data_IF_125169211595
#
_entry.id   IF_125169211595
#
_cell.length_a   1.000
_cell.length_b   1.000
_cell.length_c   1.000
_cell.angle_alpha   90.00
_cell.angle_beta   90.00
_cell.angle_gamma   90.00
#
_symmetry.space_group_name_H-M   'P 1'
#
loop_
_entity.id
_entity.type
_entity.pdbx_description
1 polymer ?
#
# COMPACT_ATOMS: atom_id res chain seq x y z
N UNK A 1 1.97 -5.04 -1.52
CA UNK A 1 2.88 -4.85 -0.79
C UNK A 1 2.01 -3.64 0.69
N UNK A 2 1.83 -4.38 1.54
CA UNK A 2 0.99 -4.02 2.87
C UNK A 2 1.55 -3.42 3.65
N UNK A 3 0.83 -2.10 4.33
CA UNK A 3 1.75 -1.29 5.18
C UNK A 3 1.17 -2.19 6.77
N UNK A 4 2.84 -2.07 7.33
CA UNK A 4 2.41 -2.55 8.74
C UNK A 4 2.56 -2.16 10.15
N UNK A 5 2.57 -0.62 9.94
CA UNK A 5 2.05 0.32 10.34
C UNK A 5 1.78 0.12 11.85
N UNK A 6 1.30 0.79 12.95
CA UNK A 6 0.32 0.58 14.09
C UNK A 6 -1.13 1.01 13.77
N UNK A 7 -1.19 1.59 12.83
CA UNK A 7 -2.94 2.11 12.14
C UNK A 7 -3.66 1.04 11.34
N UNK A 8 -2.76 0.31 10.83
CA UNK A 8 -3.34 -0.96 9.65
C UNK A 8 -4.07 -1.80 10.25
N UNK A 9 -4.55 -1.86 11.26
CA UNK A 9 -5.15 -3.24 12.43
C UNK A 9 -6.33 -3.72 11.20
N UNK A 10 -7.29 -2.38 11.38
CA UNK A 10 -8.45 -3.11 10.98
C UNK A 10 -8.61 -2.77 9.51
N UNK A 11 -7.96 -2.32 8.75
CA UNK A 11 -7.39 -2.23 7.10
C UNK A 11 -7.06 -3.55 6.78
N UNK A 12 -6.00 -4.14 7.85
CA UNK A 12 -5.61 -5.35 7.67
C UNK A 12 -6.55 -6.52 7.43
N UNK A 13 -7.61 -6.36 8.53
CA UNK A 13 -8.74 -7.36 9.07
C UNK A 13 -9.74 -7.56 7.90
N UNK A 14 -9.81 -6.07 7.25
CA UNK A 14 -10.66 -6.18 5.79
C UNK A 14 -10.28 -6.56 4.57
N UNK A 15 -9.12 -7.08 4.86
CA UNK A 15 -8.13 -7.68 3.83
C UNK A 15 -8.27 -8.84 3.22
N UNK A 16 -9.04 -9.72 4.54
CA UNK A 16 -8.96 -10.91 4.49
C UNK A 16 -9.81 -11.63 3.59
N UNK A 17 -10.94 -11.42 3.02
CA UNK A 17 -12.41 -11.63 2.50
C UNK A 17 -11.76 -11.23 1.29
N UNK A 18 -11.32 -10.39 0.65
CA UNK A 18 -10.77 -9.46 -0.41
C UNK A 18 -10.05 -10.54 -0.94
N UNK A 19 -9.16 -11.31 -0.71
CA UNK A 19 -8.46 -12.12 -0.77
C UNK A 19 -8.24 -13.27 -1.87
N UNK A 20 -9.47 -13.72 -1.39
CA UNK A 20 -10.09 -15.06 -2.28
C UNK A 20 -10.12 -14.52 -3.71
N UNK A 21 -10.92 -13.39 -3.61
CA UNK A 21 -11.78 -12.70 -4.77
C UNK A 21 -10.21 -12.65 -5.56
N UNK A 22 -8.97 -11.86 -5.42
CA UNK A 22 -8.05 -12.04 -6.29
C UNK A 22 -7.44 -13.46 -6.96
N UNK A 23 -7.70 -14.61 -6.43
CA UNK A 23 -7.47 -15.65 -6.98
C UNK A 23 -8.51 -16.17 -7.79
N UNK A 24 -10.11 -15.86 -7.50
CA UNK A 24 -10.85 -15.89 -7.82
C UNK A 24 -11.14 -15.09 -9.51
N UNK A 25 -10.27 -13.85 -9.57
CA UNK A 25 -10.03 -13.14 -10.57
C UNK A 25 -9.12 -14.02 -11.69
N UNK A 26 -7.56 -14.26 -10.76
CA UNK A 26 -6.76 -15.02 -11.45
C UNK A 26 -7.21 -16.22 -12.42
N UNK A 27 -8.10 -17.00 -11.71
CA UNK A 27 -8.16 -18.41 -12.40
C UNK A 27 -9.62 -18.33 -13.76
N UNK A 28 -10.23 -16.83 -13.44
CA UNK A 28 -11.41 -16.64 -14.20
C UNK A 28 -10.53 -16.13 -15.68
N UNK A 29 -9.52 -15.75 -15.77
CA UNK A 29 -8.57 -15.13 -17.02
C UNK A 29 -9.18 -16.14 -18.15
N UNK A 30 -9.47 -15.39 -19.41
CA UNK A 30 -9.67 -16.20 -20.52
C UNK A 30 -8.86 -15.21 -21.55
N UNK A 31 -8.77 -15.93 -22.59
CA UNK A 31 -8.21 -15.75 -24.04
C UNK A 31 -9.09 -15.12 -24.74
N UNK A 32 -8.95 -14.51 -26.34
CA UNK A 32 -9.97 -13.95 -27.06
C UNK A 32 -10.71 -14.99 -27.72
N UNK A 33 -10.55 -16.34 -27.60
CA UNK A 33 -11.55 -16.97 -27.55
C UNK A 33 -12.55 -17.59 -26.83
N UNK A 34 -12.17 -17.27 -25.97
CA UNK A 34 -12.95 -17.11 -24.35
C UNK A 34 -12.65 -18.34 -23.85
N UNK A 35 -11.13 -19.06 -24.39
CA UNK A 35 -10.45 -19.93 -23.38
C UNK A 35 -10.12 -19.94 -22.13
N UNK A 36 -10.08 -20.27 -21.04
CA UNK A 36 -9.37 -20.21 -19.59
C UNK A 36 -7.98 -20.28 -20.16
N UNK A 37 -7.13 -19.17 -19.86
CA UNK A 37 -5.71 -19.17 -19.93
C UNK A 37 -4.81 -20.19 -18.98
N UNK A 38 -5.61 -20.17 -17.67
CA UNK A 38 -4.58 -21.39 -16.55
C UNK A 38 -3.08 -20.29 -16.70
N UNK A 39 -3.09 -19.61 -15.88
CA UNK A 39 -2.37 -18.43 -15.99
C UNK A 39 -1.17 -19.38 -15.25
N UNK A 40 -0.21 -19.37 -15.04
CA UNK A 40 0.87 -19.39 -14.49
C UNK A 40 1.45 -18.02 -13.98
N UNK A 41 1.35 -18.36 -12.50
CA UNK A 41 1.32 -17.12 -11.48
C UNK A 41 2.42 -16.98 -10.62
N UNK A 42 3.04 -15.78 -9.95
CA UNK A 42 4.01 -15.72 -8.91
C UNK A 42 3.00 -15.14 -8.23
N UNK A 43 2.93 -14.92 -6.74
CA UNK A 43 2.51 -14.58 -5.55
C UNK A 43 3.69 -13.85 -4.94
N UNK A 44 3.88 -12.78 -4.54
CA UNK A 44 4.90 -12.14 -3.80
C UNK A 44 3.94 -11.12 -2.85
N UNK A 45 4.23 -11.23 -1.26
CA UNK A 45 3.67 -10.26 -0.24
C UNK A 45 4.65 -9.70 0.21
N UNK A 46 5.12 -8.55 0.71
CA UNK A 46 6.18 -7.87 1.48
C UNK A 46 5.05 -6.76 1.95
N UNK A 47 5.81 -6.04 3.23
CA UNK A 47 5.86 -4.52 3.73
C UNK A 47 6.35 -3.52 2.79
N UNK A 48 5.20 -2.36 3.27
CA UNK A 48 5.98 -1.00 2.81
C UNK A 48 7.14 -0.36 3.63
N UNK A 49 6.88 -1.15 4.66
CA UNK A 49 8.66 -0.87 6.08
C UNK A 49 9.89 -0.90 5.35
N UNK A 50 10.53 -0.26 5.20
CA UNK A 50 12.08 -0.30 4.74
C UNK A 50 12.86 0.50 5.80
N UNK A 51 12.57 0.73 6.84
CA UNK A 51 13.36 0.69 8.23
C UNK A 51 13.42 2.26 7.89
N UNK A 52 13.72 2.88 9.29
CA UNK A 52 13.75 4.12 9.56
C UNK A 52 14.76 4.27 10.91
N UNK A 53 15.45 5.39 11.39
CA UNK A 53 16.34 5.57 11.70
C UNK A 53 15.32 5.70 13.47
N UNK A 54 14.42 6.46 13.13
CA UNK A 54 13.77 7.28 14.32
C UNK A 54 12.57 5.72 14.81
N UNK A 55 12.81 4.82 13.70
CA UNK A 55 11.85 3.30 14.47
C UNK A 55 12.93 2.38 15.22
N UNK A 56 13.47 2.50 14.70
CA UNK A 56 14.86 1.29 15.02
C UNK A 56 14.74 1.70 16.92
N UNK A 57 14.79 2.97 17.70
CA UNK A 57 14.82 2.70 19.14
C UNK A 57 13.84 1.67 19.67
N UNK A 58 12.33 1.84 18.91
CA UNK A 58 10.79 1.18 19.38
C UNK A 58 10.83 -0.32 18.36
N UNK A 59 11.75 -0.81 17.68
CA UNK A 59 11.30 -1.97 16.60
C UNK A 59 11.45 -2.38 18.28
N UNK A 60 10.33 -3.97 17.93
CA UNK A 60 11.06 -5.16 18.63
C UNK A 60 12.56 -5.77 18.54
N UNK A 61 12.75 -6.37 19.51
CA UNK A 61 13.97 -7.14 19.56
C UNK A 61 14.10 -8.25 18.22
N UNK A 62 15.00 -7.94 17.39
CA UNK A 62 15.13 -8.76 16.36
C UNK A 62 14.29 -8.33 15.25
N UNK A 63 13.51 -7.77 15.23
CA UNK A 63 12.37 -6.99 14.51
C UNK A 63 13.42 -6.47 13.11
N UNK A 64 13.04 -6.93 11.57
CA UNK A 64 14.07 -6.33 10.59
C UNK A 64 12.97 -6.21 9.88
N UNK A 65 13.13 -5.02 8.92
CA UNK A 65 12.01 -4.52 8.29
C UNK A 65 12.17 -5.49 6.94
N UNK A 66 10.70 -5.71 6.06
CA UNK A 66 11.06 -6.46 4.98
C UNK A 66 12.09 -5.85 4.04
N UNK A 67 11.80 -4.27 3.62
CA UNK A 67 12.67 -3.74 2.87
C UNK A 67 12.24 -4.34 1.26
N UNK A 68 11.12 -4.83 1.21
CA UNK A 68 10.68 -5.57 -0.57
C UNK A 68 10.87 -6.99 -0.19
N UNK A 69 11.73 -7.24 0.51
CA UNK A 69 12.17 -9.03 0.75
C UNK A 69 10.46 -9.51 1.15
N UNK A 70 10.57 -10.84 0.55
CA UNK A 70 9.50 -11.59 0.10
C UNK A 70 8.83 -11.77 1.76
N UNK A 71 7.78 -11.80 2.12
CA UNK A 71 7.08 -12.76 3.38
C UNK A 71 7.42 -13.98 3.37
N UNK A 72 7.90 -14.98 4.06
CA UNK A 72 7.94 -16.47 3.71
C UNK A 72 7.17 -16.92 5.50
N UNK A 73 7.05 -16.40 6.37
CA UNK A 73 6.67 -16.44 7.22
C UNK A 73 5.47 -16.37 7.93
N UNK A 74 4.57 -17.33 8.02
CA UNK A 74 2.89 -17.22 7.89
C UNK A 74 3.10 -16.54 9.25
N UNK A 75 1.51 -15.94 9.10
CA UNK A 75 1.09 -14.87 10.19
C UNK A 75 0.70 -15.31 11.57
N UNK A 76 0.65 -16.69 11.36
CA UNK A 76 0.17 -17.33 12.81
C UNK A 76 1.87 -17.99 13.58
N UNK A 77 2.75 -17.84 12.87
CA UNK A 77 3.75 -18.07 13.53
C UNK A 77 4.81 -16.93 13.85
N UNK A 78 4.23 -15.74 13.47
CA UNK A 78 4.22 -14.24 13.99
C UNK A 78 3.40 -13.37 14.89
N UNK A 79 2.86 -13.51 15.68
CA UNK A 79 1.48 -13.08 16.35
C UNK A 79 1.72 -12.18 17.04
N UNK A 80 3.39 -12.06 17.44
CA UNK A 80 3.87 -10.73 18.30
C UNK A 80 4.00 -9.61 17.24
N UNK A 81 3.77 -9.78 16.00
CA UNK A 81 3.92 -8.30 14.90
C UNK A 81 2.20 -7.99 15.05
N UNK A 82 1.97 -8.48 15.59
CA UNK A 82 0.27 -7.43 15.32
C UNK A 82 -0.12 -6.95 16.96
N UNK A 83 0.96 -7.10 17.43
CA UNK A 83 0.62 -5.63 18.89
C UNK A 83 1.53 -4.61 18.45
N UNK A 84 0.96 -3.36 18.02
CA UNK A 84 1.40 -1.97 17.77
C UNK A 84 2.25 -1.59 18.81
N UNK A 85 3.59 -0.62 18.42
CA UNK A 85 4.36 -0.22 19.41
C UNK A 85 3.83 0.69 20.88
N UNK A 86 4.38 0.85 21.90
CA UNK A 86 4.32 1.11 22.78
C UNK A 86 3.78 1.13 24.02
N UNK A 87 3.85 1.71 25.65
CA UNK A 87 3.23 1.27 26.52
C UNK A 87 2.08 0.18 26.60
N UNK A 88 0.74 1.27 25.88
CA UNK A 88 -0.64 0.13 26.18
C UNK A 88 -0.88 0.20 24.36
N UNK A 89 -0.16 -0.96 23.68
CA UNK A 89 -0.39 -1.42 22.54
C UNK A 89 -1.41 -1.82 22.30
N UNK A 90 -1.75 -1.58 21.12
CA UNK A 90 -3.19 -2.27 20.02
C UNK A 90 -2.81 -3.32 19.90
N UNK A 91 -3.72 -4.32 20.06
CA UNK A 91 -3.66 -5.75 19.50
C UNK A 91 -4.52 -6.20 18.40
N UNK A 92 -3.96 -6.74 17.31
CA UNK A 92 -4.92 -6.77 16.03
C UNK A 92 -4.92 -8.71 15.67
N UNK A 93 -4.67 -9.45 16.50
CA UNK A 93 -4.26 -11.02 16.04
C UNK A 93 -5.55 -11.37 15.54
N UNK A 94 -6.59 -11.33 15.42
CA UNK A 94 -7.57 -11.12 14.73
C UNK A 94 -7.46 -11.30 13.38
N UNK A 95 -6.72 -10.32 12.69
CA UNK A 95 -6.65 -10.13 11.62
C UNK A 95 -5.65 -11.35 10.48
N UNK A 96 -5.09 -12.04 11.55
CA UNK A 96 -4.12 -13.33 10.75
C UNK A 96 -5.16 -14.34 11.66
N UNK A 97 -5.50 -14.53 12.49
CA UNK A 97 -6.19 -15.72 13.45
C UNK A 97 -7.39 -16.14 12.83
N UNK A 98 -7.97 -15.25 11.83
CA UNK A 98 -9.42 -14.93 11.26
C UNK A 98 -9.13 -15.72 9.95
N UNK A 99 -8.11 -15.70 9.37
CA UNK A 99 -8.08 -16.25 7.99
C UNK A 99 -7.10 -17.14 8.17
N UNK A 100 -6.34 -17.16 8.66
CA UNK A 100 -5.09 -18.43 8.63
C UNK A 100 -5.05 -19.30 9.71
N UNK A 101 -5.74 -20.41 9.56
CA UNK A 101 -6.23 -20.98 10.73
C UNK A 101 -4.95 -22.42 11.09
N UNK A 102 -3.97 -22.31 9.74
CA UNK A 102 -2.61 -23.19 10.63
C UNK A 102 -1.92 -22.49 9.64
N UNK A 103 -0.12 -22.82 9.91
CA UNK A 103 0.69 -22.54 9.06
C UNK A 103 0.69 -22.67 7.46
N UNK A 104 0.82 -21.90 6.67
CA UNK A 104 0.87 -22.54 5.33
C UNK A 104 1.71 -21.67 4.54
N UNK A 105 2.59 -22.27 4.05
CA UNK A 105 3.61 -20.65 2.85
C UNK A 105 3.83 -22.16 1.97
N UNK A 106 4.61 -21.26 0.93
CA UNK A 106 6.01 -21.85 -0.23
C UNK A 106 6.91 -22.43 0.93
N UNK A 107 7.16 -23.64 0.52
CA UNK A 107 8.00 -24.35 1.70
C UNK A 107 9.26 -23.97 1.08
N UNK A 108 9.93 -24.09 0.26
CA UNK A 108 11.71 -23.41 -0.14
C UNK A 108 11.69 -22.56 -1.33
N UNK A 109 10.82 -21.72 -1.73
CA UNK A 109 10.25 -20.85 -2.44
C UNK A 109 9.90 -19.16 -1.95
N UNK A 110 10.39 -18.33 -2.23
CA UNK A 110 10.44 -16.83 -1.34
C UNK A 110 8.84 -16.28 -1.86
N UNK A 111 8.07 -16.92 -2.94
CA UNK A 111 6.52 -16.80 -3.41
C UNK A 111 5.41 -17.77 -3.63
N UNK A 112 4.81 -17.20 -3.30
CA UNK A 112 3.58 -18.70 -3.72
C UNK A 112 3.30 -18.60 -5.33
N UNK A 113 3.70 -20.12 -5.77
CA UNK A 113 3.39 -19.93 -7.22
C UNK A 113 2.20 -21.35 -7.71
N UNK A 114 1.85 -20.79 -8.49
CA UNK A 114 0.79 -21.81 -9.06
C UNK A 114 0.43 -21.92 -10.52
N UNK A 115 0.04 -22.91 -11.58
CA UNK A 115 -0.31 -23.07 -12.86
C UNK A 115 -1.05 -24.14 -13.18
N UNK A 116 -1.36 -24.08 -14.17
CA UNK A 116 -2.39 -25.39 -15.01
C UNK A 116 -4.26 -24.84 -14.36
N UNK A 117 -4.92 -25.78 -14.64
CA UNK A 117 -6.32 -25.86 -14.73
C UNK A 117 -6.37 -25.80 -12.66
N UNK A 118 -7.20 -24.17 -12.59
CA UNK A 118 -7.36 -23.76 -11.33
C UNK A 118 -5.63 -24.31 -9.89
N UNK A 119 -5.30 -23.63 -10.41
CA UNK A 119 -4.00 -24.24 -9.87
C UNK A 119 -3.60 -25.38 -9.41
N UNK A 120 -3.88 -26.56 -10.39
CA UNK A 120 -3.85 -27.70 -10.35
C UNK A 120 -2.13 -27.88 -10.09
N UNK A 121 -1.26 -27.34 -10.10
CA UNK A 121 -0.10 -27.70 -10.03
C UNK A 121 0.70 -25.97 -9.04
N UNK A 122 1.27 -26.52 -7.56
CA UNK A 122 1.86 -25.07 -7.21
C UNK A 122 2.94 -25.63 -6.16
N UNK A 123 3.77 -24.52 -5.70
CA UNK A 123 5.24 -24.93 -4.44
C UNK A 123 4.53 -25.03 -3.35
N UNK A 124 2.70 -25.03 -2.95
CA UNK A 124 1.86 -24.82 -2.01
C UNK A 124 2.05 -26.31 -1.66
N UNK A 125 2.40 -26.82 -0.14
CA UNK A 125 1.77 -28.29 0.41
C UNK A 125 0.08 -27.96 0.45
N UNK A 126 -0.30 -29.38 -0.23
CA UNK A 126 -1.39 -29.43 -0.23
C UNK A 126 -2.39 -29.19 -1.37
N UNK A 127 -1.91 -28.31 -2.01
CA UNK A 127 -2.59 -27.17 -2.89
C UNK A 127 -3.34 -26.47 -2.15
N UNK A 128 -3.10 -25.95 -1.42
CA UNK A 128 -3.58 -24.87 -0.39
C UNK A 128 -3.21 -23.07 -0.76
N UNK A 129 -3.99 -22.97 -1.69
CA UNK A 129 -2.62 -21.37 -2.54
C UNK A 129 -3.56 -20.58 -2.34
N UNK A 130 -5.16 -20.60 -1.52
CA UNK A 130 -5.73 -19.56 -1.03
C UNK A 130 -5.58 -19.25 0.46
N UNK A 131 -5.48 -20.41 1.10
CA UNK A 131 -4.70 -20.45 2.66
C UNK A 131 -3.48 -20.00 3.04
N UNK A 132 -2.11 -20.29 1.74
CA UNK A 132 -1.06 -19.54 1.86
C UNK A 132 -1.32 -17.99 1.52
N UNK A 133 -2.02 -17.51 0.75
CA UNK A 133 -2.46 -15.96 0.45
C UNK A 133 -2.77 -15.67 1.71
N UNK A 134 -3.82 -15.77 2.48
CA UNK A 134 -4.42 -15.62 3.70
C UNK A 134 -3.31 -15.58 4.77
N UNK A 135 -2.52 -16.97 4.65
CA UNK A 135 -1.36 -16.75 5.93
C UNK A 135 -0.26 -15.58 5.82
N UNK A 136 -0.09 -15.56 4.59
CA UNK A 136 1.56 -14.56 4.25
C UNK A 136 0.73 -12.99 3.82
N UNK A 137 -0.49 -12.73 3.65
CA UNK A 137 -1.06 -11.60 2.93
C UNK A 137 -0.77 -10.47 4.60
N UNK A 138 -1.70 -10.92 5.80
CA UNK A 138 -1.27 -10.06 6.96
C UNK A 138 0.08 -9.96 7.29
N UNK A 139 0.60 -8.47 7.55
CA UNK A 139 1.76 -8.33 7.82
C UNK A 139 2.22 -7.89 9.32
N UNK A 140 0.85 -7.55 10.14
CA UNK A 140 1.16 -6.98 11.42
C UNK A 140 1.15 -5.18 11.27
N UNK A 141 1.26 -5.02 12.69
CA UNK A 141 1.25 -3.74 12.75
C UNK A 141 1.89 -2.78 13.59
N UNK A 142 3.42 -3.51 13.91
CA UNK A 142 4.63 -3.37 14.55
C UNK A 142 5.97 -2.56 13.78
N UNK A 143 5.35 -2.24 12.33
CA UNK A 143 6.00 -1.69 11.47
C UNK A 143 6.39 -0.13 12.01
N UNK A 144 7.05 0.27 10.87
CA UNK A 144 7.56 1.89 11.03
C UNK A 144 6.37 2.75 10.29
N UNK A 145 6.31 3.67 11.31
CA UNK A 145 5.41 4.55 10.53
C UNK A 145 5.67 5.49 9.61
N UNK A 146 7.23 5.55 9.10
CA UNK A 146 7.51 6.41 8.01
C UNK A 146 7.64 5.43 6.79
N UNK A 147 6.34 4.78 6.61
CA UNK A 147 5.83 4.02 5.06
C UNK A 147 6.76 4.11 4.34
N UNK A 148 7.45 3.38 3.50
CA UNK A 148 8.05 3.54 2.35
C UNK A 148 7.27 2.36 0.72
N UNK A 149 6.30 3.06 0.63
CA UNK A 149 5.79 2.06 -0.16
C UNK A 149 6.56 1.91 -1.68
N UNK A 150 6.75 3.22 -1.85
CA UNK A 150 7.75 3.41 -3.32
C UNK A 150 8.73 2.87 -3.50
N UNK A 151 9.71 3.17 -2.43
CA UNK A 151 10.67 2.16 -2.48
C UNK A 151 10.64 0.53 -1.94
N UNK A 152 9.61 0.52 -1.30
CA UNK A 152 9.57 -1.12 -0.97
C UNK A 152 9.28 -1.56 -2.44
N UNK A 153 8.45 -1.15 -3.39
CA UNK A 153 8.06 -1.46 -4.64
C UNK A 153 9.69 -1.91 -5.43
N UNK A 154 10.58 -0.85 -5.41
CA UNK A 154 11.35 -1.26 -6.30
C UNK A 154 12.81 -2.17 -5.09
N UNK A 155 12.63 -2.13 -4.60
CA UNK A 155 13.89 -3.30 -3.99
C UNK A 155 12.52 -4.23 -3.73
N UNK A 156 11.75 -4.68 -3.94
CA UNK A 156 11.17 -5.86 -4.36
C UNK A 156 11.37 -6.78 -5.58
N UNK A 157 11.16 -5.30 -6.57
CA UNK A 157 11.49 -5.74 -8.25
C UNK A 157 12.86 -5.23 -8.72
N UNK A 158 13.87 -5.32 -7.83
CA UNK A 158 15.11 -5.53 -7.61
C UNK A 158 15.89 -6.47 -8.66
N UNK A 159 16.39 -6.50 -9.84
CA UNK A 159 16.84 -7.79 -10.44
C UNK A 159 18.02 -8.09 -9.89
N UNK A 160 19.05 -7.38 -8.99
CA UNK A 160 19.44 -8.01 -7.96
C UNK A 160 19.10 -8.82 -6.87
N UNK A 161 17.89 -8.47 -6.46
CA UNK A 161 17.44 -8.97 -5.34
C UNK A 161 18.04 -10.98 -5.05
N UNK A 162 17.47 -11.44 -4.45
CA UNK A 162 17.78 -13.10 -4.62
C UNK A 162 16.91 -13.78 -5.04
N UNK A 163 15.46 -13.31 -4.76
CA UNK A 163 14.20 -13.62 -5.02
C UNK A 163 14.04 -13.26 -6.59
N UNK A 164 14.66 -12.50 -7.29
CA UNK A 164 14.32 -12.14 -9.03
C UNK A 164 16.57 -12.70 -9.70
N UNK A 165 16.85 -13.66 -8.53
CA UNK A 165 18.04 -14.55 -9.74
C UNK A 165 17.67 -15.33 -9.41
N UNK A 166 18.71 -16.54 -10.77
CA UNK A 166 18.52 -18.15 -10.65
C UNK A 166 17.38 -18.41 -11.61
N UNK A 167 16.87 -19.43 -11.32
CA UNK A 167 16.31 -20.28 -12.77
C UNK A 167 14.95 -20.39 -12.47
N UNK A 168 14.22 -19.65 -11.49
CA UNK A 168 13.01 -19.37 -11.01
C UNK A 168 13.11 -17.89 -10.12
N UNK A 169 12.86 -16.67 -11.01
CA UNK A 169 12.89 -15.46 -10.17
C UNK A 169 11.82 -15.30 -10.13
N UNK A 170 11.06 -14.32 -9.29
CA UNK A 170 9.81 -14.03 -8.85
C UNK A 170 9.64 -13.08 -10.67
N UNK A 171 10.15 -12.10 -10.38
CA UNK A 171 10.33 -11.28 -11.99
C UNK A 171 10.54 -12.08 -13.47
N UNK A 172 9.55 -12.73 -14.18
CA UNK A 172 9.80 -13.84 -15.03
C UNK A 172 9.91 -12.67 -16.24
N UNK A 173 11.15 -13.59 -16.78
CA UNK A 173 10.86 -12.80 -18.84
C UNK A 173 9.33 -13.04 -19.61
N UNK A 174 9.33 -11.84 -19.97
CA UNK A 174 7.75 -12.14 -21.00
C UNK A 174 6.54 -12.46 -19.74
N UNK A 175 6.74 -12.26 -18.36
CA UNK A 175 5.15 -12.30 -17.53
C UNK A 175 5.08 -10.69 -17.20
N UNK A 176 3.68 -10.34 -17.07
CA UNK A 176 3.39 -9.10 -16.88
C UNK A 176 3.82 -9.29 -15.33
N UNK A 177 3.51 -7.61 -14.74
CA UNK A 177 4.08 -6.96 -13.06
C UNK A 177 2.83 -6.78 -13.17
N UNK A 178 2.16 -7.00 -11.74
CA UNK A 178 1.27 -6.27 -11.13
C UNK A 178 1.88 -5.72 -9.85
N UNK A 179 1.16 -4.59 -9.43
CA UNK A 179 1.36 -4.06 -8.15
C UNK A 179 0.46 -3.75 -7.56
N UNK A 180 0.59 -4.48 -6.05
CA UNK A 180 -0.55 -4.07 -5.75
C UNK A 180 0.19 -3.23 -4.29
N UNK A 181 -0.35 -2.18 -3.71
CA UNK A 181 0.24 -1.38 -2.51
C UNK A 181 -1.37 -1.03 -2.05
N UNK A 182 -0.88 -1.47 -0.30
CA UNK A 182 -1.80 -1.06 0.57
C UNK A 182 -1.18 -0.77 1.60
N UNK A 183 -1.64 0.68 1.88
CA UNK A 183 -1.07 1.38 3.11
C UNK A 183 -2.15 3.35 3.21
N UNK A 184 -2.45 3.28 4.96
CA UNK A 184 -3.04 4.43 5.20
C UNK A 184 -1.93 5.64 5.43
N UNK A 185 -0.48 5.61 5.18
CA UNK A 185 0.14 6.65 5.56
C UNK A 185 0.62 7.03 3.78
N UNK A 186 1.03 8.24 4.08
CA UNK A 186 2.40 9.41 2.76
C UNK A 186 3.58 8.53 2.93
N UNK A 187 3.74 8.55 1.45
CA UNK A 187 4.94 7.90 0.89
C UNK A 187 6.54 8.55 1.56
N UNK A 188 7.39 7.97 2.37
CA UNK A 188 8.12 7.97 2.92
C UNK A 188 9.59 7.65 2.51
N UNK A 189 9.25 7.45 1.28
CA UNK A 189 10.88 6.90 0.50
C UNK A 189 11.94 7.50 0.66
N UNK A 190 12.29 7.53 2.09
CA UNK A 190 13.76 8.35 2.08
C UNK A 190 14.95 8.56 1.55
N UNK A 191 15.77 9.39 0.88
CA UNK A 191 16.60 9.32 0.29
C UNK A 191 17.94 8.97 0.99
N UNK A 192 18.90 7.89 1.03
CA UNK A 192 19.69 7.78 2.34
C UNK A 192 20.68 7.96 1.53
N UNK A 193 22.14 8.79 2.49
CA UNK A 193 22.09 8.97 3.78
C UNK A 193 21.62 10.50 3.86
N UNK A 194 21.33 11.36 3.01
CA UNK A 194 21.33 12.70 3.12
C UNK A 194 19.82 12.83 4.09
N UNK A 195 19.19 12.52 3.52
CA UNK A 195 17.37 12.45 3.15
C UNK A 195 17.23 12.37 5.16
N UNK A 196 17.84 11.00 5.45
CA UNK A 196 17.42 10.78 6.74
C UNK A 196 18.20 12.37 7.85
N UNK A 197 19.07 12.80 7.47
CA UNK A 197 19.44 14.23 8.65
C UNK A 197 18.26 15.16 8.58
N UNK A 198 17.46 15.08 7.42
CA UNK A 198 16.16 16.34 7.83
C UNK A 198 14.64 15.70 8.55
N UNK A 199 14.97 13.97 8.77
CA UNK A 199 14.21 13.66 9.99
C UNK A 199 15.17 13.59 11.57
N UNK A 200 15.96 13.95 11.68
CA UNK A 200 16.87 13.51 12.83
C UNK A 200 17.49 14.32 13.50
N UNK A 201 17.96 15.74 12.77
CA UNK A 201 18.93 16.64 12.46
C UNK A 201 18.68 18.25 12.35
N UNK A 202 17.76 18.22 11.92
CA UNK A 202 16.96 19.27 10.50
C UNK A 202 15.85 19.46 10.86
N UNK A 203 15.18 20.47 11.50
CA UNK A 203 13.94 20.67 11.30
C UNK A 203 13.17 21.41 10.03
N UNK A 204 13.52 21.48 9.35
CA UNK A 204 13.25 22.46 8.01
C UNK A 204 11.81 21.67 7.75
N UNK A 205 11.53 20.91 7.55
CA UNK A 205 10.19 19.64 7.42
C UNK A 205 9.14 19.49 8.56
N UNK A 206 9.69 19.75 9.89
CA UNK A 206 9.16 19.38 10.62
C UNK A 206 7.66 20.14 11.23
N UNK A 207 7.10 19.73 11.67
CA UNK A 207 5.71 20.69 12.29
C UNK A 207 6.20 20.95 13.61
N UNK A 208 5.05 21.89 14.00
CA UNK A 208 5.22 22.34 15.15
C UNK A 208 4.54 21.59 16.44
N UNK A 209 5.40 21.61 17.36
CA UNK A 209 3.96 20.87 18.61
C UNK A 209 3.52 21.41 18.89
N UNK A 210 2.24 21.17 19.33
CA UNK A 210 0.92 22.21 19.60
C UNK A 210 1.56 22.50 20.94
N UNK A 211 1.80 21.90 21.69
CA UNK A 211 1.84 21.59 23.55
C UNK A 211 3.43 22.40 23.49
N UNK A 212 4.20 22.80 22.89
CA UNK A 212 5.75 23.20 23.05
C UNK A 212 6.18 24.40 22.69
N UNK A 213 5.30 24.32 21.27
CA UNK A 213 5.55 25.62 20.26
C UNK A 213 6.70 25.56 19.56
N UNK A 214 7.49 24.07 19.28
CA UNK A 214 8.94 24.14 19.16
C UNK A 214 8.83 22.67 18.21
N UNK A 215 10.06 23.05 17.34
CA UNK A 215 10.29 21.71 16.30
C UNK A 215 11.85 20.77 17.04
N UNK A 216 10.51 20.07 17.73
CA UNK A 216 11.95 19.43 18.57
C UNK A 216 11.78 18.10 18.39
N UNK A 217 11.10 17.84 17.34
CA UNK A 217 10.75 15.93 17.03
C UNK A 217 10.13 16.50 15.19
N UNK A 218 10.49 15.20 14.92
CA UNK A 218 10.21 14.67 13.37
C UNK A 218 8.73 13.98 14.11
N UNK A 219 7.62 13.60 13.24
CA UNK A 219 6.68 12.98 13.23
C UNK A 219 6.35 12.43 11.48
N UNK A 220 5.12 11.51 11.25
CA UNK A 220 5.23 11.57 9.63
C UNK A 220 5.06 12.04 8.51
N UNK A 221 4.39 13.74 9.44
CA UNK A 221 4.40 14.93 8.77
C UNK A 221 5.39 15.13 7.91
N UNK A 222 6.71 15.32 8.13
CA UNK A 222 7.80 15.36 7.50
C UNK A 222 7.86 14.18 6.10
N UNK A 223 7.18 13.61 5.91
CA UNK A 223 7.10 12.92 4.66
C UNK A 223 6.21 13.48 3.44
N UNK A 224 5.22 14.00 4.45
CA UNK A 224 3.99 15.47 3.60
C UNK A 224 4.71 16.23 3.19
N UNK A 225 5.31 16.88 4.57
CA UNK A 225 5.85 18.40 4.20
C UNK A 225 7.52 18.50 3.38
N UNK A 226 8.07 17.33 3.46
CA UNK A 226 9.16 17.14 2.05
C UNK A 226 8.77 16.83 0.93
N UNK A 227 7.55 16.20 0.98
CA UNK A 227 7.46 15.74 -0.70
C UNK A 227 6.31 15.36 -1.27
N UNK A 228 5.84 16.80 -0.85
CA UNK A 228 4.25 17.51 -1.35
C UNK A 228 4.46 18.97 -1.70
N UNK A 229 3.75 19.30 -2.77
CA UNK A 229 3.74 21.03 -3.13
C UNK A 229 2.16 21.03 -3.22
N UNK A 230 1.36 21.82 -2.42
CA UNK A 230 -0.19 22.15 -2.38
C UNK A 230 -0.77 23.19 -2.84
N UNK A 231 0.66 24.61 -3.07
CA UNK A 231 0.60 25.73 -2.95
C UNK A 231 0.22 26.66 -1.54
N UNK A 232 -1.26 27.26 -1.67
CA UNK A 232 -1.80 28.40 -0.60
C UNK A 232 -2.91 27.19 -0.52
N UNK A 233 -4.24 27.33 0.65
CA UNK A 233 -5.00 27.06 0.62
C UNK A 233 -6.35 28.23 0.43
N UNK A 234 -7.16 27.53 0.14
CA UNK A 234 -8.22 29.20 0.12
C UNK A 234 -9.15 29.10 1.20
N UNK A 235 -9.76 30.09 1.58
CA UNK A 235 -10.92 30.34 3.02
C UNK A 235 -11.21 28.90 3.46
N UNK A 236 -11.57 27.96 2.88
CA UNK A 236 -11.89 26.83 4.17
C UNK A 236 -10.60 25.95 4.00
N UNK A 237 -9.71 26.45 3.96
CA UNK A 237 -8.79 25.63 3.97
C UNK A 237 -8.38 24.53 3.28
N UNK A 238 -8.85 24.58 2.05
CA UNK A 238 -8.87 23.64 0.58
C UNK A 238 -8.22 24.02 -0.15
N UNK A 239 -6.97 22.89 -0.82
CA UNK A 239 -6.02 23.10 -1.47
C UNK A 239 -6.14 22.63 -2.81
N UNK A 240 -6.45 23.90 -3.93
CA UNK A 240 -6.40 23.21 -5.60
C UNK A 240 -5.96 22.02 -5.87
N UNK A 241 -4.95 21.65 -5.93
CA UNK A 241 -4.17 20.57 -6.24
C UNK A 241 -3.07 21.05 -5.10
N UNK A 242 -2.85 19.55 -5.54
CA UNK A 242 -1.00 18.94 -4.54
C UNK A 242 0.00 18.29 -5.61
N UNK A 243 1.06 18.00 -5.69
CA UNK A 243 2.10 17.66 -6.66
C UNK A 243 3.24 16.87 -5.78
N UNK A 244 3.86 16.21 -6.38
CA UNK A 244 5.34 15.34 -5.64
C UNK A 244 6.49 16.39 -5.43
N UNK A 245 6.94 16.86 -5.04
CA UNK A 245 8.06 17.94 -4.50
C UNK A 245 9.28 16.96 -4.30
N UNK A 246 10.59 17.50 -4.68
CA UNK A 246 11.57 16.82 -4.88
C UNK A 246 12.60 18.15 -3.95
N UNK A 247 12.58 17.84 -3.02
CA UNK A 247 13.46 18.42 -1.60
C UNK A 247 14.74 17.84 -1.13
N UNK A 248 15.01 16.59 -1.89
CA UNK A 248 16.16 15.61 -1.03
C UNK A 248 15.91 15.34 -0.12
N UNK A 249 14.77 15.31 0.34
CA UNK A 249 14.67 14.21 1.81
C UNK A 249 13.73 13.02 1.07
N UNK A 250 13.08 13.14 0.09
CA UNK A 250 12.69 11.49 -0.16
C UNK A 250 13.12 11.55 -1.82
N UNK A 251 13.36 10.22 -2.30
CA UNK A 251 13.85 9.74 -3.16
C UNK A 251 12.99 10.19 -4.24
N UNK A 252 13.39 11.07 -5.49
CA UNK A 252 12.47 11.42 -6.33
C UNK A 252 10.98 10.96 -7.11
N UNK A 253 9.92 10.83 -7.30
CA UNK A 253 9.42 10.14 -7.64
C UNK A 253 9.42 9.40 -9.34
N UNK A 254 10.15 10.24 -9.75
CA UNK A 254 10.73 10.03 -11.38
C UNK A 254 11.70 8.72 -11.48
N UNK A 255 12.16 8.80 -9.93
CA UNK A 255 12.89 7.05 -9.77
C UNK A 255 11.96 6.13 -10.08
N UNK A 256 10.76 5.81 -9.37
CA UNK A 256 10.33 4.84 -9.97
C UNK A 256 9.07 5.19 -11.46
N UNK A 257 9.10 6.19 -11.63
CA UNK A 257 8.31 6.04 -12.71
C UNK A 257 9.58 5.23 -13.70
N UNK A 258 10.20 5.97 -14.11
CA UNK A 258 11.64 5.90 -14.85
C UNK A 258 11.50 4.04 -15.14
N UNK A 259 11.95 3.43 -14.10
CA UNK A 259 12.10 1.89 -13.95
C UNK A 259 10.57 1.28 -14.16
N UNK A 260 9.53 1.89 -13.58
CA UNK A 260 8.32 1.18 -14.22
C UNK A 260 8.23 1.52 -15.77
N UNK A 261 8.22 2.57 -16.35
CA UNK A 261 7.84 3.15 -17.58
C UNK A 261 9.10 2.63 -18.74
N UNK A 262 10.43 3.28 -18.71
CA UNK A 262 11.55 2.98 -19.57
C UNK A 262 12.22 1.86 -19.39
N UNK A 263 12.26 1.34 -18.03
CA UNK A 263 13.19 0.21 -17.68
C UNK A 263 12.41 -1.41 -18.47
N UNK A 264 11.13 -1.44 -17.47
CA UNK A 264 10.06 -2.43 -17.86
C UNK A 264 9.19 -2.03 -18.89
N UNK A 265 8.71 -1.51 -19.31
CA UNK A 265 7.10 -1.37 -20.13
C UNK A 265 8.45 -0.79 -21.42
N UNK A 266 9.31 0.14 -21.53
CA UNK A 266 9.99 0.39 -22.54
C UNK A 266 11.03 -0.83 -23.49
N UNK A 267 11.72 -0.93 -22.36
CA UNK A 267 13.09 -1.36 -22.72
C UNK A 267 12.36 -3.16 -22.55
N UNK A 268 12.11 -3.90 -21.85
CA UNK A 268 11.83 -5.01 -21.52
C UNK A 268 10.08 -5.76 -21.71
N UNK A 269 9.91 -4.55 -22.20
CA UNK A 269 8.39 -4.82 -23.20
C UNK A 269 7.63 -5.88 -22.15
N UNK A 270 7.42 -5.22 -20.91
CA UNK A 270 6.80 -5.97 -19.75
C UNK A 270 5.42 -5.04 -19.87
N UNK A 271 4.10 -5.57 -19.49
CA UNK A 271 3.07 -4.92 -19.25
C UNK A 271 3.19 -5.09 -17.13
N UNK A 272 2.72 -3.89 -17.48
CA UNK A 272 3.53 -3.35 -15.68
C UNK A 272 1.63 -2.90 -15.50
N UNK A 273 0.91 -3.25 -14.16
CA UNK A 273 -0.23 -2.71 -13.73
C UNK A 273 -0.21 -2.32 -12.11
N UNK A 274 -1.11 -1.27 -11.79
CA UNK A 274 -0.65 -0.96 -10.50
C UNK A 274 -1.74 -0.74 -9.70
N UNK A 275 -2.13 -1.64 -8.83
CA UNK A 275 -3.71 -1.31 -7.98
C UNK A 275 -2.79 -0.66 -6.38
N UNK A 276 -3.26 0.73 -6.28
CA UNK A 276 -3.71 1.33 -4.73
C UNK A 276 -4.39 1.15 -4.04
N UNK A 277 -4.67 0.77 -3.05
CA UNK A 277 -5.95 0.37 -2.30
C UNK A 277 -5.34 1.49 -1.09
N UNK A 278 -5.68 3.16 -0.79
CA UNK A 278 -4.51 4.28 -0.58
C UNK A 278 -6.08 5.22 0.28
N UNK A 279 -5.50 6.18 0.58
CA UNK A 279 -6.58 7.09 0.94
C UNK A 279 -6.82 8.35 0.88
N UNK A 280 -8.04 7.67 -0.14
CA UNK A 280 -8.72 8.17 -0.92
C UNK A 280 -10.07 8.10 -0.42
N UNK A 281 -11.48 8.83 -0.96
CA UNK A 281 -12.69 8.44 -0.29
C UNK A 281 -13.24 7.42 -0.85
N UNK A 282 -14.29 6.91 -0.10
CA UNK A 282 -15.24 5.37 -0.84
C UNK A 282 -15.57 5.50 -1.71
N UNK A 283 -15.41 4.80 -2.74
CA UNK A 283 -15.57 4.52 -4.25
C UNK A 283 -16.84 4.43 -4.35
N UNK A 284 -17.87 5.40 -4.92
CA UNK A 284 -19.24 5.12 -5.05
C UNK A 284 -19.93 4.32 -6.39
N UNK A 285 -19.10 4.54 -7.46
CA UNK A 285 -18.80 3.70 -8.66
C UNK A 285 -18.36 3.39 -9.59
N UNK A 286 -17.96 2.51 -10.02
CA UNK A 286 -16.80 1.80 -11.43
C UNK A 286 -17.92 1.44 -12.71
N UNK A 287 -16.76 1.73 -13.32
CA UNK A 287 -16.77 1.76 -15.00
C UNK A 287 -17.59 0.17 -15.23
N UNK A 288 -18.35 -0.33 -15.40
CA UNK A 288 -19.36 -1.33 -15.99
C UNK A 288 -18.45 -2.44 -16.85
N UNK A 289 -17.54 -1.75 -17.63
CA UNK A 289 -16.37 -2.27 -18.58
C UNK A 289 -15.44 -1.98 -18.15
N UNK A 290 -14.66 -3.69 -18.24
CA UNK A 290 -12.77 -3.43 -17.56
C UNK A 290 -11.93 -2.69 -18.29
N UNK A 291 -10.70 -2.30 -17.34
CA UNK A 291 -10.86 -2.76 -15.97
C UNK A 291 -11.54 -2.67 -15.08
N UNK A 292 -12.88 -1.50 -15.19
CA UNK A 292 -13.67 -1.67 -13.83
C UNK A 292 -13.21 -0.70 -13.19
N UNK A 293 -12.28 0.51 -13.36
CA UNK A 293 -12.01 1.81 -12.88
C UNK A 293 -13.05 2.53 -11.78
N UNK A 294 -12.68 3.33 -10.96
CA UNK A 294 -13.46 4.51 -10.27
C UNK A 294 -13.88 5.31 -11.60
N UNK A 295 -15.00 5.64 -11.52
CA UNK A 295 -15.83 6.83 -11.99
C UNK A 295 -16.50 7.98 -10.91
N UNK A 296 -17.00 7.33 -10.09
CA UNK A 296 -17.30 8.69 -9.15
C UNK A 296 -16.71 8.17 -7.33
N UNK A 297 -16.50 8.83 -6.53
CA UNK A 297 -16.06 9.12 -4.99
C UNK A 297 -14.54 8.81 -5.87
N UNK A 298 -13.88 7.89 -4.36
CA UNK A 298 -12.36 7.49 -4.87
C UNK A 298 -11.35 9.12 -5.14
N UNK A 299 -10.40 9.07 -6.10
CA UNK A 299 -9.51 10.03 -6.44
C UNK A 299 -10.62 11.72 -7.19
N UNK A 300 -11.45 11.14 -7.40
CA UNK A 300 -12.16 11.99 -8.19
C UNK A 300 -13.28 13.16 -6.82
N UNK A 301 -13.37 12.46 -6.09
CA UNK A 301 -13.38 13.11 -4.85
C UNK A 301 -12.54 13.53 -3.78
N UNK A 302 -11.52 13.28 -4.07
CA UNK A 302 -10.53 13.62 -3.13
C UNK A 302 -10.46 14.84 -2.55
N UNK A 303 -10.42 15.43 -1.80
CA UNK A 303 -10.27 16.39 -1.17
C UNK A 303 -8.72 16.97 -0.37
N UNK A 304 -7.57 17.28 -1.20
CA UNK A 304 -6.70 18.02 -0.20
C UNK A 304 -6.88 19.20 0.83
N UNK A 305 -6.75 19.32 1.74
CA UNK A 305 -7.28 20.43 2.88
C UNK A 305 -6.22 20.23 4.22
N UNK A 306 -6.72 20.80 5.53
CA UNK A 306 -6.00 21.05 6.67
C UNK A 306 -7.06 20.29 7.59
N UNK A 307 -6.85 19.70 8.99
CA UNK A 307 -7.18 18.73 9.53
C UNK A 307 -8.68 20.29 10.15
N UNK A 308 -9.73 19.25 10.12
CA UNK A 308 -11.02 19.83 10.32
C UNK A 308 -10.93 19.68 12.30
N UNK A 309 -11.25 20.92 12.86
CA UNK A 309 -11.90 21.33 13.71
C UNK A 309 -13.54 20.43 14.41
N UNK A 310 -13.62 19.20 15.69
CA UNK A 310 -14.72 19.00 15.93
C UNK A 310 -15.01 17.45 15.74
N UNK A 311 -15.88 16.57 15.75
CA UNK A 311 -16.43 15.09 15.46
C UNK A 311 -16.49 14.90 14.34
N UNK A 312 -16.09 13.96 13.89
CA UNK A 312 -16.43 13.02 12.86
C UNK A 312 -17.57 12.55 12.68
N UNK A 313 -18.98 13.06 11.20
CA UNK A 313 -18.31 13.70 10.11
C UNK A 313 -18.52 15.09 9.71
N UNK A 314 -18.47 15.74 10.96
CA UNK A 314 -18.91 17.04 10.76
C UNK A 314 -17.36 17.77 10.97
N UNK A 315 -16.44 17.03 11.22
CA UNK A 315 -14.66 17.53 11.64
C UNK A 315 -14.03 16.35 11.43
N UNK A 316 -12.57 16.68 11.68
CA UNK A 316 -12.11 14.93 11.25
C UNK A 316 -11.48 14.51 12.92
N UNK A 317 -11.98 14.80 14.11
CA UNK A 317 -11.59 14.18 15.03
C UNK A 317 -12.35 13.05 15.49
N UNK A 318 -11.53 11.74 15.83
CA UNK A 318 -12.20 10.50 16.57
C UNK A 318 -11.91 10.40 17.33
N UNK A 319 -12.48 9.59 18.28
CA UNK A 319 -12.55 9.03 19.75
C UNK A 319 -11.36 9.15 20.32
N UNK A 320 -10.71 9.98 21.49
CA UNK A 320 -9.71 9.91 21.61
C UNK A 320 -8.63 11.20 21.39
N UNK A 321 -8.75 11.73 19.99
CA UNK A 321 -8.11 12.61 19.37
C UNK A 321 -8.66 14.06 20.42
N UNK A 322 -6.86 14.57 19.72
CA UNK A 322 -7.14 15.86 21.03
C UNK A 322 -7.61 17.06 21.13
N UNK A 323 -6.86 17.46 18.92
CA UNK A 323 -6.94 18.52 18.29
C UNK A 323 -6.70 18.80 16.97
N UNK A 324 -7.05 18.99 15.88
CA UNK A 324 -6.37 19.93 14.64
C UNK A 324 -4.91 19.93 14.75
N UNK A 325 -4.76 20.87 15.61
CA UNK A 325 -2.99 20.77 15.65
C UNK A 325 -2.31 19.88 15.62
N UNK A 326 -2.70 18.61 17.13
CA UNK A 326 -2.10 17.76 16.58
C UNK A 326 -2.24 16.80 15.97
N UNK A 327 -3.06 16.64 15.67
CA UNK A 327 -3.54 15.95 13.90
C UNK A 327 -2.29 16.57 12.48
N UNK A 328 -2.17 17.73 12.73
CA UNK A 328 -1.41 18.45 11.88
C UNK A 328 0.15 18.10 12.17
N UNK A 329 0.22 18.57 13.30
CA UNK A 329 1.76 17.53 14.18
C UNK A 329 1.86 16.15 13.96
N UNK A 330 1.06 15.24 13.94
CA UNK A 330 1.32 14.17 13.57
C UNK A 330 1.73 13.80 12.27
N UNK A 331 0.51 14.38 10.79
CA UNK A 331 0.56 13.98 9.80
C UNK A 331 0.57 15.15 9.01
N UNK A 332 0.61 15.86 8.84
CA UNK A 332 1.11 16.87 8.07
C UNK A 332 -0.27 17.68 7.18
N UNK A 333 -1.16 16.85 6.70
CA UNK A 333 -2.14 16.98 6.41
C UNK A 333 -3.70 16.50 6.87
N UNK A 334 -4.96 17.09 6.21
CA UNK A 334 -5.70 16.63 6.84
C UNK A 334 -6.27 14.85 6.19
N UNK A 335 -7.57 14.33 6.48
CA UNK A 335 -7.00 13.14 5.79
C UNK A 335 -8.12 12.79 4.63
N UNK A 336 -7.45 12.08 3.74
CA UNK A 336 -7.80 11.84 2.00
C UNK A 336 -8.92 10.68 2.89
N UNK A 337 -9.31 10.29 3.25
CA UNK A 337 -10.77 9.56 4.08
C UNK A 337 -10.69 8.80 5.24
N UNK A 338 -11.38 8.81 6.06
CA UNK A 338 -12.10 8.58 7.30
C UNK A 338 -13.30 7.43 7.35
N UNK A 339 -12.60 6.12 8.06
CA UNK A 339 -13.43 4.77 7.52
C UNK A 339 -14.15 4.44 9.12
N UNK A 340 -15.62 4.32 9.05
CA UNK A 340 -16.32 3.69 9.94
C UNK A 340 -16.86 1.99 9.80
N UNK A 341 -16.98 1.37 11.18
CA UNK A 341 -17.18 0.44 10.75
C UNK A 341 -18.49 -0.17 10.88
N UNK A 342 -19.43 1.17 9.94
CA UNK A 342 -21.13 0.92 10.02
C UNK A 342 -21.75 0.44 11.27
N UNK A 343 -21.53 0.72 12.56
CA UNK A 343 -21.69 -0.06 13.64
C UNK A 343 -21.68 1.35 14.75
N UNK A 344 -20.63 2.71 14.20
CA UNK A 344 -20.10 3.92 14.68
C UNK A 344 -18.70 3.59 15.85
N UNK A 345 -18.29 2.77 15.60
CA UNK A 345 -17.01 2.59 15.20
C UNK A 345 -16.25 3.25 14.31
N UNK A 346 -14.66 3.23 14.43
CA UNK A 346 -13.63 4.06 13.46
C UNK A 346 -12.83 2.83 13.11
N UNK A 347 -12.42 2.95 11.49
CA UNK A 347 -11.27 2.15 11.67
C UNK A 347 -10.15 2.81 11.13
N UNK A 348 -10.12 3.98 11.01
CA UNK A 348 -9.23 5.04 10.64
C UNK A 348 -9.15 6.21 9.82
N UNK A 349 -7.77 6.45 9.61
CA UNK A 349 -7.69 7.86 8.85
C UNK A 349 -6.55 7.70 7.94
N UNK A 350 -6.88 8.06 6.79
CA UNK A 350 -5.46 7.55 5.44
C UNK A 350 -5.60 8.82 5.24
N UNK A 351 -3.82 8.96 4.69
CA UNK A 351 -3.40 10.13 4.34
C UNK A 351 -3.78 10.48 2.61
N UNK A 352 -3.61 11.85 2.03
CA UNK A 352 -3.61 11.96 0.60
C UNK A 352 -2.65 11.33 -0.10
N UNK A 353 -2.62 10.06 -1.35
CA UNK A 353 -1.99 9.73 -1.48
C UNK A 353 -0.91 10.47 -2.81
N UNK A 354 -0.58 11.72 -2.80
CA UNK A 354 -0.04 12.07 -3.77
C UNK A 354 1.11 11.81 -4.74
N UNK A 355 2.00 11.51 -3.76
CA UNK A 355 3.35 10.59 -4.59
C UNK A 355 2.86 9.09 -4.88
N UNK A 356 1.76 8.59 -4.61
CA UNK A 356 1.85 7.23 -5.12
C UNK A 356 0.68 7.31 -6.39
N UNK A 357 0.03 8.26 -5.87
CA UNK A 357 -1.13 8.45 -7.30
C UNK A 357 -0.39 8.67 -8.33
N UNK A 358 0.54 9.96 -8.54
CA UNK A 358 1.36 10.50 -9.39
C UNK A 358 2.34 9.06 -10.30
N UNK A 359 3.18 8.73 -9.36
CA UNK A 359 3.53 7.12 -9.90
C UNK A 359 2.93 6.31 -10.62
N UNK A 360 1.54 5.80 -10.33
CA UNK A 360 0.04 4.64 -10.56
C UNK A 360 -0.28 5.79 -12.04
N UNK A 361 -0.47 6.62 -11.90
CA UNK A 361 -1.63 7.57 -12.67
C UNK A 361 -0.45 7.93 -14.34
N UNK A 362 0.80 7.80 -13.82
CA UNK A 362 2.14 7.82 -14.71
C UNK A 362 2.16 6.83 -15.60
N UNK A 363 1.79 5.33 -15.59
CA UNK A 363 1.68 4.41 -15.91
C UNK A 363 0.46 4.33 -16.88
N UNK A 364 -0.55 5.22 -17.31
CA UNK A 364 -2.00 5.18 -17.92
C UNK A 364 -1.49 5.70 -19.28
N UNK A 365 -2.07 5.13 -20.49
CA UNK A 365 -2.17 5.70 -21.60
C UNK A 365 -3.39 6.20 -22.07
N UNK A 366 -3.70 6.91 -22.62
CA UNK A 366 -4.77 7.27 -23.39
C UNK A 366 -5.50 6.42 -23.77
N UNK A 367 -6.01 5.08 -24.12
CA UNK A 367 -6.88 3.90 -24.43
C UNK A 367 -6.27 2.94 -23.92
N UNK A 368 -5.56 3.06 -22.48
CA UNK A 368 -5.31 1.99 -21.85
C UNK A 368 -5.07 1.99 -20.12
N UNK A 369 -6.31 2.00 -19.49
CA UNK A 369 -5.89 2.12 -17.90
C UNK A 369 -5.25 1.08 -17.71
N UNK A 370 -3.62 1.40 -16.61
CA UNK A 370 -3.01 0.74 -15.83
C UNK A 370 -2.59 0.71 -14.28
N UNK A 371 -3.57 2.07 -14.22
CA UNK A 371 -3.82 2.28 -12.91
C UNK A 371 -5.14 2.18 -11.99
N UNK A 372 -5.23 1.50 -11.30
CA UNK A 372 -6.66 1.86 -10.49
C UNK A 372 -6.16 2.08 -8.75
N UNK A 373 -7.06 3.22 -8.34
CA UNK A 373 -6.64 3.88 -7.53
C UNK A 373 -7.99 3.60 -6.20
N UNK A 374 -8.28 2.66 -4.93
CA UNK A 374 -9.46 2.66 -4.59
C UNK A 374 -9.19 3.00 -3.22
N UNK A 375 -10.35 2.89 -2.17
CA UNK A 375 -10.47 3.98 -0.72
C UNK A 375 -10.26 2.52 0.24
N UNK A 376 -8.86 2.34 0.89
CA UNK A 376 -8.79 1.92 2.39
C UNK A 376 -9.99 2.21 2.86
N UNK A 377 -10.15 3.18 3.06
CA UNK A 377 -11.44 3.70 3.88
C UNK A 377 -12.89 2.60 3.24
N UNK A 378 -12.97 1.91 2.58
CA UNK A 378 -13.73 0.73 1.87
C UNK A 378 -14.18 -0.37 2.72
N UNK A 379 -15.47 -0.38 3.32
CA UNK A 379 -15.59 -1.69 3.67
C UNK A 379 -15.12 -2.99 3.69
N UNK A 380 -14.86 -3.05 2.28
CA UNK A 380 -14.20 -4.28 1.43
C UNK A 380 -13.72 -4.33 0.40
N UNK A 381 -11.93 -4.64 -0.04
CA UNK A 381 -11.62 -4.56 -1.04
C UNK A 381 -11.40 -5.33 -2.51
N UNK A 382 -13.29 -6.02 -2.37
CA UNK A 382 -13.32 -6.93 -3.78
C UNK A 382 -13.69 -6.32 -5.09
N UNK A 383 -14.05 -5.08 -4.88
CA UNK A 383 -13.66 -3.91 -6.01
C UNK A 383 -12.78 -3.66 -6.27
N UNK A 384 -11.63 -3.67 -5.97
CA UNK A 384 -10.57 -3.43 -6.13
C UNK A 384 -9.62 -4.24 -6.55
N UNK A 385 -9.28 -5.63 -6.24
CA UNK A 385 -9.08 -6.59 -6.87
C UNK A 385 -10.09 -7.28 -8.42
N UNK A 386 -11.58 -6.78 -8.21
CA UNK A 386 -12.10 -7.16 -9.49
C UNK A 386 -11.29 -5.67 -10.75
N UNK A 387 -11.22 -4.67 -9.98
CA UNK A 387 -10.22 -4.06 -11.22
C UNK A 387 -8.98 -4.16 -11.17
N UNK A 388 -8.38 -4.81 -10.37
CA UNK A 388 -7.12 -5.45 -11.05
C UNK A 388 -6.91 -6.92 -11.85
N UNK A 389 -7.96 -6.95 -11.58
CA UNK A 389 -8.81 -8.53 -12.75
C UNK A 389 -8.45 -7.85 -13.79
N UNK A 390 -9.18 -6.51 -13.80
CA UNK A 390 -9.84 -6.47 -15.61
C UNK A 390 -8.87 -5.81 -16.01
N UNK A 391 -7.73 -4.88 -15.77
CA UNK A 391 -6.64 -5.01 -15.63
C UNK A 391 -5.69 -5.81 -16.32
N UNK A 392 -5.87 -6.98 -15.87
CA UNK A 392 -4.58 -8.28 -15.56
C UNK A 392 -5.54 -9.04 -17.35
N UNK A 393 -6.85 -9.08 -17.51
CA UNK A 393 -7.37 -9.76 -18.49
C UNK A 393 -7.54 -8.56 -19.55
N UNK A 394 -7.56 -7.42 -19.56
CA UNK A 394 -7.28 -6.50 -20.84
C UNK A 394 -5.47 -6.57 -21.48
N UNK A 395 -4.79 -7.06 -20.25
CA UNK A 395 -3.22 -7.16 -20.82
C UNK A 395 -3.27 -8.73 -21.66
N UNK A 396 -4.01 -9.46 -21.76
CA UNK A 396 -4.09 -11.12 -22.31
C UNK A 396 -4.46 -10.69 -23.42
N UNK A 397 -6.15 -9.96 -23.28
CA UNK A 397 -6.69 -9.90 -24.51
C UNK A 397 -6.95 -8.57 -24.58
N UNK A 398 -6.45 -7.81 -25.55
CA UNK A 398 -6.71 -5.77 -25.20
C UNK A 398 -8.45 -6.19 -26.37
N UNK A 399 -9.18 -6.31 -26.05
CA UNK A 399 -10.77 -6.52 -26.30
C UNK A 399 -11.05 -5.26 -27.37
#
# INVERSE_FOLDING_TARGET
MIDNSGTMGEEQLALGPALSQLLDQLHGLTDKDGAPVHADVNIMVTSTDVGHPLCEPFAPDGYVPLAGAPQQTPCIDRLEDFTGLGADPLMFQQACTDICPFPVGPANDPYIHFEGPQGSTTNIPGNEVEAALHCLAPQGINGCGYESPLEAMLQAINPEASWNQGNSPFLRDGAMLAVVVMTDEADCSVLPPEGYALFVDQDTYWEVNPDTNTKTQATSAVCWNAGVDCGMPDMDGTFPDCVSLDTGALHPVNRYRAYLEDELIEHQNKNVVMLGIVGVPPVTAHNPRPPFEPTAGGVADLLYREWKDGPYPSGDMLPGDLDPAHKQFQFGIGPGCTSEDGMGGFRGQAIPPVRLREVCEGLDEPDRVRCCLESICDNDYSAAFTCLGGMIQWSIDPS
#
